data_IF_526947880430
#
_entry.id   IF_526947880430
#
_cell.length_a   1.000
_cell.length_b   1.000
_cell.length_c   1.000
_cell.angle_alpha   90.00
_cell.angle_beta   90.00
_cell.angle_gamma   90.00
#
_symmetry.space_group_name_H-M   'P 1'
#
loop_
_entity.id
_entity.type
_entity.pdbx_description
1 polymer ?
#
# COMPACT_ATOMS: atom_id res chain seq x y z
N UNK A 1 -9.28 -10.20 -4.56
CA UNK A 1 -9.98 -11.31 -5.21
C UNK A 1 -10.25 -11.81 -3.58
N UNK A 2 -9.62 -12.11 -2.44
CA UNK A 2 -10.53 -12.67 -1.19
C UNK A 2 -11.39 -11.99 -0.54
N UNK A 3 -11.09 -10.58 -1.00
CA UNK A 3 -12.05 -9.81 -0.29
C UNK A 3 -13.67 -9.71 -1.14
N UNK A 4 -13.39 -9.82 -2.42
CA UNK A 4 -14.63 -10.02 -3.24
C UNK A 4 -15.52 -11.07 -2.91
N UNK A 5 -14.76 -12.17 -2.70
CA UNK A 5 -15.28 -13.57 -2.27
C UNK A 5 -15.54 -13.72 -0.90
N UNK A 6 -15.46 -12.27 -0.06
CA UNK A 6 -15.96 -12.34 1.54
C UNK A 6 -15.24 -13.55 2.29
N UNK A 7 -13.60 -14.25 1.10
CA UNK A 7 -12.74 -14.96 2.48
C UNK A 7 -11.97 -14.29 3.56
N UNK A 8 -13.05 -13.70 4.51
CA UNK A 8 -12.40 -13.45 5.26
C UNK A 8 -10.24 -13.88 6.21
N UNK A 9 -10.64 -15.19 6.38
CA UNK A 9 -9.41 -15.88 6.83
C UNK A 9 -8.42 -15.62 5.97
N UNK A 10 -9.03 -15.88 4.50
CA UNK A 10 -7.79 -15.69 3.50
C UNK A 10 -7.28 -14.32 3.38
N UNK A 11 -7.87 -13.07 3.74
CA UNK A 11 -7.62 -11.81 3.86
C UNK A 11 -6.36 -11.27 4.76
N UNK A 12 -7.02 -11.84 6.12
CA UNK A 12 -6.41 -11.72 7.67
C UNK A 12 -4.62 -12.23 7.28
N UNK A 13 -4.64 -13.35 6.94
CA UNK A 13 -3.59 -14.38 6.24
C UNK A 13 -2.40 -13.76 5.44
N UNK A 14 -3.01 -12.83 4.01
CA UNK A 14 -2.60 -12.20 3.35
C UNK A 14 -1.96 -11.26 4.18
N UNK A 15 -3.02 -10.62 5.08
CA UNK A 15 -2.34 -9.19 5.95
C UNK A 15 -1.27 -9.77 7.14
N UNK A 16 -0.82 -10.67 7.42
CA UNK A 16 -0.14 -11.36 8.52
C UNK A 16 1.39 -11.22 7.55
N UNK A 17 1.01 -12.23 6.12
CA UNK A 17 2.09 -11.80 5.23
C UNK A 17 3.08 -10.96 4.70
N UNK A 18 1.71 -9.83 4.48
CA UNK A 18 2.54 -8.47 4.43
C UNK A 18 3.08 -7.48 5.11
N UNK A 19 2.68 -8.02 6.85
CA UNK A 19 3.26 -7.47 7.79
C UNK A 19 4.63 -7.98 8.35
N UNK A 20 4.64 -9.48 8.09
CA UNK A 20 6.19 -10.22 8.11
C UNK A 20 7.06 -9.35 7.05
N UNK A 21 6.48 -9.43 5.69
CA UNK A 21 7.09 -9.19 4.61
C UNK A 21 7.68 -7.49 4.40
N UNK A 22 6.51 -6.73 4.98
CA UNK A 22 6.61 -5.26 4.56
C UNK A 22 8.47 -4.54 4.87
N UNK A 23 9.16 -5.31 5.63
CA UNK A 23 10.51 -4.35 6.19
C UNK A 23 11.68 -4.98 5.11
N UNK A 24 11.37 -5.96 4.43
CA UNK A 24 12.02 -6.80 3.11
C UNK A 24 11.98 -6.49 1.84
N UNK A 25 10.77 -6.07 1.29
CA UNK A 25 10.08 -6.03 0.65
C UNK A 25 11.16 -4.56 -0.48
N UNK A 26 10.89 -4.63 -1.40
CA UNK A 26 11.45 -3.40 -2.45
C UNK A 26 10.34 -2.46 -2.35
N UNK A 27 10.85 -1.24 -2.63
CA UNK A 27 9.69 -0.22 -2.48
C UNK A 27 8.41 0.37 -3.48
N UNK A 28 8.96 -0.58 -4.80
CA UNK A 28 8.04 -0.60 -5.50
C UNK A 28 6.73 -1.82 -5.28
N UNK A 29 7.31 -3.18 -4.80
CA UNK A 29 6.38 -4.18 -4.44
C UNK A 29 5.27 -3.64 -3.31
N UNK A 30 5.96 -2.63 -2.22
CA UNK A 30 5.54 -2.24 -1.73
C UNK A 30 4.04 -1.47 -1.63
N UNK A 31 4.48 -0.53 -2.83
CA UNK A 31 3.35 0.54 -3.34
C UNK A 31 2.43 -0.31 -4.01
N UNK A 32 2.60 -1.06 -4.68
CA UNK A 32 1.60 -2.12 -5.33
C UNK A 32 0.79 -2.51 -4.45
N UNK A 33 1.03 -3.64 -3.20
CA UNK A 33 0.62 -3.64 -1.80
C UNK A 33 -0.35 -2.97 -1.28
N UNK A 34 0.24 -1.44 -0.93
CA UNK A 34 -0.80 -0.22 -0.68
C UNK A 34 -1.33 0.38 -1.61
N UNK A 35 -1.03 -0.38 -2.64
CA UNK A 35 -2.55 0.39 -4.06
C UNK A 35 -3.70 -0.82 -3.33
N UNK A 36 -3.19 -1.87 -3.58
CA UNK A 36 -4.35 -3.13 -3.28
C UNK A 36 -5.01 -2.98 -2.31
N UNK A 37 -4.33 -2.70 -1.26
CA UNK A 37 -4.99 -2.72 0.30
C UNK A 37 -5.66 -1.24 0.43
N UNK A 38 -5.57 -0.09 -0.48
CA UNK A 38 -6.15 0.96 -0.50
C UNK A 38 -7.70 0.86 -0.61
N UNK A 39 -7.35 0.09 -1.76
CA UNK A 39 -9.21 -0.38 -2.32
C UNK A 39 -10.09 -1.15 -1.55
N UNK A 40 -9.62 -1.97 -0.86
CA UNK A 40 -10.70 -2.79 -0.10
C UNK A 40 -10.71 -2.38 1.51
N UNK A 41 -9.89 -1.79 1.75
CA UNK A 41 -9.36 -1.35 3.27
C UNK A 41 -8.85 -0.57 3.57
N UNK A 42 -8.86 0.79 3.17
CA UNK A 42 -8.14 2.25 3.26
C UNK A 42 -7.82 2.36 4.65
N UNK A 43 -8.37 1.83 5.65
CA UNK A 43 -8.29 2.49 7.34
C UNK A 43 -7.54 1.25 8.14
N UNK A 44 -6.96 0.02 7.48
CA UNK A 44 -6.92 -1.08 8.26
C UNK A 44 -5.12 -0.63 8.70
N UNK A 45 -4.96 -1.17 9.91
CA UNK A 45 -3.69 -1.40 10.71
C UNK A 45 -2.45 -1.49 9.21
N UNK A 46 -2.83 -2.44 8.92
CA UNK A 46 -2.06 -2.89 7.66
C UNK A 46 -1.92 -1.92 6.46
N UNK A 47 -2.25 -1.02 6.01
CA UNK A 47 -2.36 0.42 5.47
C UNK A 47 -1.94 1.02 5.78
N UNK A 48 -1.88 1.45 7.57
CA UNK A 48 -1.19 2.24 8.08
C UNK A 48 0.56 2.50 8.02
N UNK A 49 1.05 0.65 8.27
CA UNK A 49 2.12 0.22 8.68
C UNK A 49 2.86 0.43 7.15
N UNK A 50 1.98 0.33 6.05
CA UNK A 50 2.56 0.65 4.71
C UNK A 50 2.57 1.80 4.20
N UNK A 51 1.86 2.70 4.45
CA UNK A 51 2.18 3.98 4.45
C UNK A 51 3.17 4.85 5.38
N UNK A 52 3.71 4.24 6.73
CA UNK A 52 4.68 4.61 7.10
C UNK A 52 5.79 4.06 6.58
N UNK A 53 6.02 2.90 6.28
CA UNK A 53 7.08 2.56 5.31
C UNK A 53 7.35 3.37 4.02
N UNK A 54 6.13 3.63 3.60
CA UNK A 54 6.60 4.39 2.04
C UNK A 54 6.92 6.32 2.57
N UNK A 55 6.49 6.34 3.77
CA UNK A 55 6.79 7.97 3.87
C UNK A 55 8.26 8.32 3.94
N UNK A 56 8.87 6.95 4.88
CA UNK A 56 10.22 6.40 4.87
C UNK A 56 10.80 6.49 3.27
N UNK A 57 10.69 5.86 2.56
CA UNK A 57 11.57 6.22 1.43
C UNK A 57 11.92 7.40 0.81
N UNK A 58 13.14 7.58 0.03
CA UNK A 58 13.76 8.51 -0.60
C UNK A 58 12.93 8.61 -1.79
N UNK A 59 12.52 10.18 -2.06
CA UNK A 59 12.34 10.94 -3.21
C UNK A 59 12.63 10.30 -4.48
N UNK A 60 13.13 9.87 -5.06
CA UNK A 60 14.62 9.53 -5.94
C UNK A 60 13.87 7.69 -6.13
N UNK A 61 13.62 7.28 -5.04
CA UNK A 61 12.94 5.93 -5.32
C UNK A 61 11.31 6.03 -5.39
N UNK A 62 10.45 6.54 -4.90
CA UNK A 62 9.52 7.36 -5.74
C UNK A 62 9.43 7.74 -6.87
N UNK A 63 10.38 8.08 -7.26
CA UNK A 63 10.16 8.66 -8.70
C UNK A 63 10.56 7.29 -9.72
N UNK A 64 11.12 6.35 -9.38
CA UNK A 64 11.26 4.99 -10.23
C UNK A 64 9.66 4.35 -10.03
N UNK A 65 8.82 4.52 -9.44
CA UNK A 65 7.68 4.03 -9.86
C UNK A 65 7.25 4.55 -10.97
N UNK A 66 7.07 3.77 -11.97
CA UNK A 66 6.38 3.94 -13.05
C UNK A 66 5.14 3.51 -13.41
N UNK A 67 4.42 4.07 -12.76
CA UNK A 67 3.27 3.93 -13.12
C UNK A 67 2.62 3.61 -14.64
N UNK A 68 2.18 2.96 -14.77
CA UNK A 68 2.28 2.16 -15.81
C UNK A 68 0.64 2.45 -17.09
N UNK A 69 -0.42 3.12 -15.66
CA UNK A 69 -1.76 3.13 -16.50
C UNK A 69 -2.39 4.22 -15.56
N UNK A 70 -3.31 4.78 -16.11
CA UNK A 70 -3.76 5.81 -15.57
C UNK A 70 -4.74 5.70 -13.90
N UNK A 71 -5.06 4.66 -13.77
CA UNK A 71 -5.26 3.99 -12.50
C UNK A 71 -4.02 4.30 -11.61
N UNK A 72 -3.16 3.70 -11.69
CA UNK A 72 -2.04 3.90 -10.74
C UNK A 72 -1.51 5.36 -10.33
N UNK A 73 -1.96 6.13 -11.14
CA UNK A 73 -1.60 7.89 -10.75
C UNK A 73 -2.32 8.16 -9.65
N UNK A 74 -3.72 8.05 -10.10
CA UNK A 74 -5.22 7.98 -9.39
C UNK A 74 -5.38 7.39 -7.92
N UNK A 75 -4.36 6.21 -7.95
CA UNK A 75 -4.21 5.80 -6.75
C UNK A 75 -2.72 6.01 -5.77
N UNK A 76 -2.08 6.79 -6.69
CA UNK A 76 -1.08 7.38 -5.70
C UNK A 76 -1.47 8.78 -5.13
N UNK A 77 -2.26 9.46 -6.30
CA UNK A 77 -2.87 10.81 -5.41
C UNK A 77 -3.53 10.57 -4.30
N UNK A 78 -4.37 9.24 -4.23
CA UNK A 78 -5.16 8.57 -3.36
C UNK A 78 -4.26 8.27 -1.68
N UNK A 79 -3.03 7.80 -2.38
CA UNK A 79 -2.19 7.30 -1.24
C UNK A 79 -1.17 9.15 -0.32
N UNK A 80 -1.24 9.90 -1.12
CA UNK A 80 -0.46 11.20 -1.37
C UNK A 80 -1.24 11.86 -0.43
N UNK A 81 -2.25 11.89 -0.69
CA UNK A 81 -4.00 12.44 0.85
C UNK A 81 -3.24 11.53 1.73
N UNK A 82 -3.48 10.52 1.90
CA UNK A 82 -3.40 10.09 2.96
C UNK A 82 -1.50 9.76 3.90
N UNK A 83 -0.36 9.60 3.16
CA UNK A 83 0.47 10.25 3.56
C UNK A 83 0.55 11.74 4.10
N UNK A 84 0.35 12.78 3.68
CA UNK A 84 -0.11 14.06 3.87
C UNK A 84 -0.80 13.96 5.20
N UNK A 85 -2.02 13.56 5.49
CA UNK A 85 -2.71 13.45 6.16
C UNK A 85 -1.89 12.51 7.74
N UNK A 86 -1.09 11.65 7.33
CA UNK A 86 -0.30 11.68 8.57
C UNK A 86 0.73 12.19 9.44
N UNK A 87 0.85 13.19 7.98
CA UNK A 87 2.29 14.15 8.69
C UNK A 87 1.89 15.21 9.30
N UNK A 88 0.76 15.32 9.07
CA UNK A 88 -0.02 16.68 10.08
C UNK A 88 -0.61 16.36 10.96
#
# INVERSE_FOLDING_TARGET
MADYFGMKPVIEKCEEVIIKQANTLESIKLFQIACAVAEHDRYSPTMTLLIDKLSTMKREELSKLRFSQASDIFKMFSLLDLVSLHHL
#
